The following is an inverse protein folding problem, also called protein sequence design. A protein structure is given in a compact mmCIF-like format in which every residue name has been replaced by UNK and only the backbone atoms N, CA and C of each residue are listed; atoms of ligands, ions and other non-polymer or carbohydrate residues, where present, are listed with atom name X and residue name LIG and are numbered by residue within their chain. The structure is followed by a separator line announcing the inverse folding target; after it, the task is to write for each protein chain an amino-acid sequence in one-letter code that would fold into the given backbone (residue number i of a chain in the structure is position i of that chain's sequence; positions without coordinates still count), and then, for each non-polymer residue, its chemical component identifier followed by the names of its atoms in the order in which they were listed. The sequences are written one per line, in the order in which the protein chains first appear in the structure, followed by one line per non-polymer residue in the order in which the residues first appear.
data_IF_988361983030
#
_entry.id   IF_988361983030
#
_cell.length_a   1.000
_cell.length_b   1.000
_cell.length_c   1.000
_cell.angle_alpha   90.00
_cell.angle_beta   90.00
_cell.angle_gamma   90.00
#
_symmetry.space_group_name_H-M   'P 1'
#
loop_
_entity.id
_entity.type
_entity.pdbx_description
1 polymer ?
#
# COMPACT_ATOMS: atom_id res chain seq x y z
N UNK A 1 -5.92 2.84 1.96
CA UNK A 1 -6.15 1.16 2.24
C UNK A 1 -5.99 1.05 0.62
N UNK A 2 -5.22 0.51 -0.04
CA UNK A 2 -5.60 -0.61 -1.28
C UNK A 2 -6.64 -2.03 -0.59
N UNK A 3 -7.83 -1.76 -0.97
CA UNK A 3 -8.89 -2.69 -0.71
C UNK A 3 -8.47 -4.14 -1.89
N UNK A 4 -7.41 -5.29 -1.03
CA UNK A 4 -7.03 -6.23 -1.62
C UNK A 4 -7.98 -7.05 -1.13
N UNK A 5 -9.32 -7.18 -1.48
CA UNK A 5 -10.38 -8.05 -1.70
C UNK A 5 -10.29 -9.50 -0.95
N UNK A 6 -9.15 -10.24 -0.36
CA UNK A 6 -9.18 -11.41 -0.49
C UNK A 6 -9.99 -12.11 -0.20
N UNK A 7 -10.67 -13.01 -1.43
CA UNK A 7 -11.94 -14.17 -2.00
C UNK A 7 -11.53 -14.49 -3.44
N UNK A 8 -12.08 -15.73 -3.11
CA UNK A 8 -11.99 -16.69 -4.39
C UNK A 8 -12.82 -15.29 -6.05
N UNK A 9 -12.00 -15.16 -6.49
CA UNK A 9 -12.90 -14.99 -7.56
C UNK A 9 -12.22 -15.27 -8.66
N UNK A 10 -13.67 -16.21 -9.93
CA UNK A 10 -13.68 -16.59 -10.76
C UNK A 10 -13.08 -15.60 -11.63
N UNK A 11 -12.43 -16.13 -13.04
CA UNK A 11 -11.79 -15.47 -13.88
C UNK A 11 -12.66 -13.64 -14.80
N UNK A 12 -13.88 -14.80 -14.68
CA UNK A 12 -14.55 -13.69 -15.34
C UNK A 12 -15.81 -12.42 -14.15
N UNK A 13 -15.13 -12.24 -13.12
CA UNK A 13 -15.34 -11.32 -12.24
C UNK A 13 -14.37 -10.79 -12.07
N UNK A 14 -12.89 -11.12 -11.68
CA UNK A 14 -11.41 -10.61 -11.81
C UNK A 14 -11.45 -9.34 -13.34
N UNK A 15 -12.33 -9.87 -14.29
CA UNK A 15 -12.20 -9.81 -15.45
C UNK A 15 -13.09 -8.08 -15.98
N UNK A 16 -13.74 -8.05 -14.93
CA UNK A 16 -14.62 -6.62 -14.56
C UNK A 16 -14.11 -5.70 -13.08
N UNK A 17 -13.42 -6.43 -12.90
CA UNK A 17 -12.60 -5.41 -11.58
C UNK A 17 -12.11 -4.41 -12.47
N UNK A 18 -12.67 -3.08 -12.09
CA UNK A 18 -12.35 -1.86 -12.34
C UNK A 18 -11.30 -1.34 -11.22
N UNK A 19 -10.19 -0.61 -11.43
CA UNK A 19 -9.41 0.03 -10.39
C UNK A 19 -10.29 0.91 -9.88
N UNK A 20 -9.97 0.96 -8.68
CA UNK A 20 -10.52 1.98 -7.85
C UNK A 20 -9.75 3.13 -7.28
N UNK A 21 -9.80 4.46 -7.60
CA UNK A 21 -8.50 5.35 -6.92
C UNK A 21 -8.92 5.09 -5.38
N UNK A 22 -8.22 5.16 -4.88
CA UNK A 22 -7.90 5.21 -3.18
C UNK A 22 -6.94 6.02 -2.66
N UNK A 23 -6.77 6.73 -1.76
CA UNK A 23 -5.62 7.51 -0.57
C UNK A 23 -4.94 6.41 -0.35
N UNK A 24 -4.12 6.14 -0.11
CA UNK A 24 -2.97 4.40 0.41
C UNK A 24 -2.53 5.55 2.00
N UNK A 25 -2.68 5.44 3.21
CA UNK A 25 -2.11 6.05 4.32
C UNK A 25 -1.20 4.95 4.65
N UNK A 26 -0.12 4.93 4.87
CA UNK A 26 0.87 3.86 5.41
C UNK A 26 1.97 4.06 5.97
N UNK A 27 3.12 3.87 6.64
CA UNK A 27 4.86 4.55 7.04
C UNK A 27 5.18 3.46 5.91
N UNK A 28 6.21 4.86 5.18
CA UNK A 28 6.81 4.38 4.77
C UNK A 28 8.10 3.41 5.12
N UNK A 29 8.49 2.49 4.21
CA UNK A 29 8.99 1.22 4.85
C UNK A 29 10.75 1.32 3.93
N UNK A 30 9.97 1.75 2.75
CA UNK A 30 11.25 1.79 1.71
C UNK A 30 11.18 1.52 0.59
N UNK A 31 11.64 2.64 -0.78
CA UNK A 31 11.95 3.04 -1.77
C UNK A 31 12.80 2.77 -2.60
N UNK A 32 12.59 2.07 -4.06
CA UNK A 32 13.38 2.03 -4.80
C UNK A 32 13.01 2.43 -6.34
N UNK A 33 13.53 2.33 -7.48
CA UNK A 33 13.35 2.49 -8.65
C UNK A 33 12.19 1.87 -9.35
N UNK A 34 11.22 0.91 -8.69
CA UNK A 34 10.20 0.73 -9.68
C UNK A 34 8.86 1.10 -8.47
N UNK A 35 9.08 1.48 -6.79
CA UNK A 35 8.11 1.72 -6.72
C UNK A 35 8.39 1.89 -5.31
N UNK A 36 6.99 1.95 -4.18
CA UNK A 36 7.25 1.61 -2.63
C UNK A 36 6.65 0.75 -2.05
N UNK A 37 7.57 0.74 -0.64
CA UNK A 37 6.73 -0.39 0.48
C UNK A 37 6.14 0.01 1.30
N UNK A 38 4.79 0.13 1.53
CA UNK A 38 4.47 0.86 2.84
C UNK A 38 3.76 -0.07 3.99
N UNK A 39 4.00 0.19 4.88
CA UNK A 39 3.05 -0.95 6.10
C UNK A 39 1.85 -0.40 6.68
N UNK A 40 0.88 -0.76 6.38
CA UNK A 40 -0.46 -0.30 7.34
C UNK A 40 -0.35 -0.54 8.67
N UNK A 41 0.53 -1.38 8.97
CA UNK A 41 0.62 -1.25 10.56
C UNK A 41 2.01 -1.39 11.60
N UNK A 42 2.00 -0.38 12.27
CA UNK A 42 2.71 -0.56 13.11
C UNK A 42 3.03 -1.03 14.42
N UNK A 43 3.64 -1.68 14.89
CA UNK A 43 3.82 -2.16 16.62
C UNK A 43 4.12 -0.80 17.02
N UNK A 44 3.44 -0.06 17.92
CA UNK A 44 4.18 1.13 18.47
C UNK A 44 5.34 0.73 19.76
N UNK A 45 4.63 -0.63 20.35
CA UNK A 45 5.42 -1.53 21.37
C UNK A 45 6.98 -2.24 20.70
N UNK A 46 6.53 -2.53 19.34
CA UNK A 46 7.82 -3.36 18.38
C UNK A 46 8.01 -2.81 16.90
N UNK A 47 8.74 -1.68 16.91
CA UNK A 47 8.92 -1.03 15.83
C UNK A 47 9.89 -1.54 14.87
N UNK A 48 10.34 -2.60 15.28
CA UNK A 48 11.30 -3.87 14.67
C UNK A 48 9.99 -4.40 13.74
N UNK A 49 9.54 -4.35 14.03
CA UNK A 49 7.99 -5.92 13.24
C UNK A 49 6.71 -4.57 12.73
N UNK A 50 6.46 -4.79 10.82
CA UNK A 50 5.32 -4.14 11.26
C UNK A 50 4.17 -5.32 10.32
N UNK A 51 3.38 -4.98 10.05
CA UNK A 51 1.97 -5.47 9.78
C UNK A 51 1.57 -5.19 8.83
N UNK A 52 1.54 -5.91 7.73
CA UNK A 52 0.75 -5.75 5.95
C UNK A 52 1.22 -5.13 4.89
N UNK A 53 2.25 -5.34 4.69
CA UNK A 53 2.92 -4.64 3.69
C UNK A 53 2.47 -4.86 2.38
N UNK A 54 2.64 -3.56 1.73
CA UNK A 54 2.03 -3.46 0.39
C UNK A 54 3.84 -2.71 -0.43
N UNK A 55 3.32 -3.05 -1.68
CA UNK A 55 4.09 -2.98 -2.87
C UNK A 55 3.41 -1.87 -3.62
N UNK A 56 3.61 -0.26 -4.19
CA UNK A 56 2.86 0.05 -4.78
C UNK A 56 3.78 0.63 -6.10
N UNK A 57 3.91 0.32 -7.24
CA UNK A 57 4.17 0.25 -8.66
C UNK A 57 4.66 1.99 -8.65
N UNK A 58 4.91 2.21 -9.22
CA UNK A 58 5.38 4.36 -9.41
C UNK A 58 3.94 4.34 -10.20
N UNK A 59 3.74 3.16 -11.33
CA UNK A 59 2.85 3.39 -12.36
C UNK A 59 1.26 3.53 -12.04
N UNK A 60 0.58 3.11 -10.60
CA UNK A 60 0.06 3.11 -10.04
C UNK A 60 0.02 4.39 -8.95
N UNK A 61 0.56 5.46 -8.79
CA UNK A 61 0.57 6.12 -7.98
C UNK A 61 0.71 7.51 -8.79
N UNK A 62 -0.78 8.46 -8.38
CA UNK A 62 -0.83 9.55 -9.31
C UNK A 62 -0.21 10.51 -8.43
N UNK A 63 -0.10 10.55 -7.18
CA UNK A 63 0.63 11.34 -6.40
C UNK A 63 1.09 11.08 -5.25
N UNK A 64 2.26 11.50 -4.92
CA UNK A 64 3.35 10.83 -3.81
C UNK A 64 3.38 12.04 -2.60
N UNK A 65 3.36 11.83 -1.35
CA UNK A 65 3.67 12.69 -0.24
C UNK A 65 4.44 11.74 1.26
N UNK A 66 5.12 12.45 1.44
CA UNK A 66 5.66 11.88 2.68
C UNK A 66 5.66 13.17 3.80
N UNK A 67 4.98 12.52 5.20
CA UNK A 67 5.19 13.43 6.48
C UNK A 67 6.19 13.09 7.00
N UNK A 68 7.45 14.13 6.84
CA UNK A 68 8.13 14.12 8.23
C UNK A 68 7.19 14.94 9.28
N UNK A 69 7.10 13.99 10.50
CA UNK A 69 7.21 14.35 11.70
C UNK A 69 8.30 15.41 11.98
N UNK A 70 8.66 16.95 12.25
CA UNK A 70 9.12 17.62 13.18
C UNK A 70 9.77 17.18 14.23
N UNK A 71 10.94 16.88 14.10
CA UNK A 71 11.07 16.46 15.19
C UNK A 71 12.62 17.67 15.50
#
# INVERSE_FOLDING_TARGET
DAWTSGGDYSIKKAQKCEPIKTTTIGYLVSENAHGVTVAADIYEKDKKNVKIVNFMPWGMIEEYWVYEDAT
#
